data_IF_715314134483
#
_entry.id   IF_715314134483
#
_cell.length_a   1.000
_cell.length_b   1.000
_cell.length_c   1.000
_cell.angle_alpha   90.00
_cell.angle_beta   90.00
_cell.angle_gamma   90.00
#
_symmetry.space_group_name_H-M   'P 1'
#
loop_
_entity.id
_entity.type
_entity.pdbx_description
1 polymer ?
#
# COMPACT_ATOMS: atom_id res chain seq x y z
N UNK A 1 -2.53 14.82 -2.29
CA UNK A 1 -3.35 14.80 -3.44
C UNK A 1 -2.43 13.97 -4.77
N UNK A 2 -1.04 13.92 -4.60
CA UNK A 2 0.09 13.13 -5.45
C UNK A 2 -0.23 12.03 -5.17
N UNK A 3 0.40 11.61 -3.77
CA UNK A 3 0.47 9.98 -2.96
C UNK A 3 -1.12 9.27 -3.04
N UNK A 4 -1.99 9.68 -3.20
CA UNK A 4 -2.91 8.69 -3.87
C UNK A 4 -3.10 8.62 -5.14
N UNK A 5 -2.81 9.25 -6.23
CA UNK A 5 -2.55 9.10 -7.63
C UNK A 5 -1.48 8.04 -8.00
N UNK A 6 -0.66 8.20 -6.75
CA UNK A 6 0.54 7.40 -7.35
C UNK A 6 -0.08 6.11 -6.74
N UNK A 7 -0.45 5.55 -5.56
CA UNK A 7 -1.01 4.59 -5.66
C UNK A 7 -1.74 3.80 -6.60
N UNK A 8 -3.00 4.76 -7.06
CA UNK A 8 -3.50 3.94 -8.37
C UNK A 8 -3.03 3.90 -9.54
N UNK A 9 -2.00 4.92 -10.44
CA UNK A 9 -1.40 3.93 -11.25
C UNK A 9 -0.45 3.01 -11.07
N UNK A 10 -0.22 2.83 -9.70
CA UNK A 10 0.33 1.52 -9.60
C UNK A 10 -0.64 0.23 -9.09
N UNK A 11 -1.46 0.85 -8.67
CA UNK A 11 -2.53 -0.65 -8.91
C UNK A 11 -3.29 -0.49 -10.47
N UNK A 12 -3.49 0.39 -10.97
CA UNK A 12 -3.50 -0.28 -12.56
C UNK A 12 -2.51 -0.82 -13.31
N UNK A 13 -1.01 -0.50 -13.32
CA UNK A 13 0.24 -1.42 -13.29
C UNK A 13 0.29 -2.90 -13.25
N UNK A 14 -0.60 -2.87 -11.52
CA UNK A 14 -0.39 -4.43 -11.12
C UNK A 14 -0.92 -5.22 -11.38
N UNK A 15 -2.59 -4.61 -11.76
CA UNK A 15 -3.40 -5.09 -12.13
C UNK A 15 -4.55 -4.73 -13.03
N UNK A 16 -4.32 -4.55 -14.31
CA UNK A 16 -5.47 -3.92 -14.95
C UNK A 16 -6.30 -4.26 -15.43
N UNK A 17 -6.76 -5.65 -15.18
CA UNK A 17 -7.85 -6.46 -15.80
C UNK A 17 -8.61 -7.63 -14.67
N UNK A 18 -8.11 -6.84 -13.55
CA UNK A 18 -8.81 -7.43 -12.25
C UNK A 18 -10.25 -7.26 -11.88
N UNK A 19 -11.02 -7.87 -11.99
CA UNK A 19 -12.62 -7.65 -11.50
C UNK A 19 -12.69 -7.72 -10.19
N UNK A 20 -13.57 -7.12 -9.60
CA UNK A 20 -14.36 -7.04 -8.29
C UNK A 20 -14.92 -8.43 -7.81
N UNK A 21 -15.49 -9.39 -8.78
CA UNK A 21 -15.87 -10.48 -8.76
C UNK A 21 -14.79 -11.43 -8.22
N UNK A 22 -13.60 -11.26 -8.92
CA UNK A 22 -12.46 -12.45 -8.79
C UNK A 22 -11.25 -11.94 -7.24
N UNK A 23 -11.96 -10.05 -6.98
CA UNK A 23 -10.94 -10.15 -5.79
C UNK A 23 -10.84 -10.54 -4.78
N UNK A 24 -10.11 -11.69 -4.27
CA UNK A 24 -10.08 -12.80 -3.29
C UNK A 24 -9.12 -12.24 -2.46
N UNK A 25 -8.90 -13.34 -0.75
CA UNK A 25 -7.21 -12.49 -0.46
C UNK A 25 -6.42 -13.08 -1.10
N UNK A 26 -5.94 -14.10 -1.78
CA UNK A 26 -4.64 -14.69 -2.55
C UNK A 26 -4.41 -13.60 -3.39
N UNK A 27 -5.55 -12.89 -4.34
CA UNK A 27 -4.92 -11.83 -5.38
C UNK A 27 -4.57 -10.23 -4.77
N UNK A 28 -5.11 -10.18 -3.71
CA UNK A 28 -4.61 -9.11 -2.68
C UNK A 28 -3.21 -8.99 -2.59
N UNK A 29 -3.04 -10.78 -2.00
CA UNK A 29 -1.83 -10.92 -1.31
C UNK A 29 -0.43 -11.27 -2.51
N UNK A 30 -1.01 -11.57 -3.75
CA UNK A 30 -0.31 -11.50 -4.93
C UNK A 30 -0.10 -9.63 -5.45
N UNK A 31 -1.33 -8.96 -5.37
CA UNK A 31 -0.63 -7.26 -5.40
C UNK A 31 0.13 -7.19 -4.74
N UNK A 32 0.53 -7.06 -3.37
CA UNK A 32 1.26 -6.51 -1.92
C UNK A 32 2.66 -7.57 -2.61
N UNK A 33 2.57 -8.63 -2.91
CA UNK A 33 3.81 -9.52 -3.04
C UNK A 33 4.46 -8.49 -4.35
N UNK A 34 3.70 -8.67 -5.44
CA UNK A 34 4.52 -8.19 -6.45
C UNK A 34 4.99 -7.07 -6.43
N UNK A 35 4.01 -6.02 -5.57
CA UNK A 35 4.57 -4.51 -5.29
C UNK A 35 6.05 -4.52 -4.01
N UNK A 36 6.25 -5.71 -3.50
CA UNK A 36 7.16 -5.70 -2.62
C UNK A 36 8.46 -6.29 -3.21
N UNK A 37 8.75 -6.46 -4.81
CA UNK A 37 9.30 -7.00 -4.98
C UNK A 37 10.48 -5.89 -5.68
N UNK A 38 9.96 -4.42 -5.61
CA UNK A 38 10.64 -3.54 -6.01
C UNK A 38 10.68 -2.38 -5.16
N UNK A 39 9.55 -2.70 -3.62
CA UNK A 39 9.78 -1.78 -3.04
C UNK A 39 10.44 -1.75 -1.92
N UNK A 40 10.83 -0.74 -0.90
CA UNK A 40 10.52 -0.87 0.67
C UNK A 40 9.76 -1.35 1.60
N UNK A 41 9.76 -2.30 2.56
CA UNK A 41 8.41 -2.64 2.86
C UNK A 41 7.89 -1.47 3.99
N UNK A 42 8.39 0.13 3.99
CA UNK A 42 7.77 0.64 4.42
C UNK A 42 6.42 1.72 3.38
N UNK A 43 7.27 1.24 1.90
CA UNK A 43 6.82 2.27 0.92
C UNK A 43 5.75 0.77 0.69
N UNK A 44 6.04 -0.18 0.46
CA UNK A 44 4.40 -1.55 0.63
C UNK A 44 3.54 -1.49 1.41
N UNK A 45 3.66 -1.00 2.50
CA UNK A 45 3.00 -0.97 4.23
C UNK A 45 2.16 1.03 3.75
N UNK A 46 2.83 1.42 2.70
CA UNK A 46 1.65 2.43 2.47
C UNK A 46 0.98 2.64 1.81
N UNK A 47 1.41 2.01 0.29
CA UNK A 47 0.59 1.44 -0.39
C UNK A 47 -0.40 0.30 -0.36
N UNK A 48 -0.31 -0.36 0.58
CA UNK A 48 -1.52 -1.53 1.37
C UNK A 48 -2.16 0.06 2.27
N UNK A 49 -1.90 0.57 2.96
CA UNK A 49 -3.21 1.88 3.55
C UNK A 49 -4.36 1.83 2.64
N UNK A 50 -3.19 3.02 1.82
CA UNK A 50 -4.37 3.47 0.78
C UNK A 50 -5.35 2.81 0.30
N UNK A 51 -4.70 1.47 -0.52
CA UNK A 51 -5.62 0.88 -0.85
C UNK A 51 -6.77 0.01 -0.19
N UNK A 52 -6.02 -0.56 0.89
CA UNK A 52 -7.25 -1.01 2.09
C UNK A 52 -8.33 -0.03 2.25
N UNK A 53 -8.03 1.21 2.73
CA UNK A 53 -9.47 2.34 2.84
C UNK A 53 -10.31 1.80 1.52
N UNK A 54 -9.98 1.46 0.58
CA UNK A 54 -10.83 1.40 -0.93
C UNK A 54 -11.84 0.25 -0.69
N UNK A 55 -10.70 -0.48 -0.67
CA UNK A 55 -11.81 -2.13 0.00
C UNK A 55 -12.14 -2.14 0.93
N UNK A 56 -12.03 -1.39 2.06
CA UNK A 56 -12.80 -1.46 3.16
C UNK A 56 -14.24 -0.66 2.85
N UNK A 57 -14.66 0.35 2.48
CA UNK A 57 -15.75 1.01 1.75
C UNK A 57 -16.57 0.18 0.96
N UNK A 58 -15.79 -0.69 -0.02
CA UNK A 58 -16.70 -1.43 -0.91
C UNK A 58 -17.19 -2.86 -0.11
N UNK A 59 -16.30 -3.00 1.30
CA UNK A 59 -16.71 -4.14 1.57
C UNK A 59 -18.11 -3.73 2.19
N UNK A 60 -18.24 -2.30 2.73
CA UNK A 60 -19.60 -1.61 3.87
C UNK A 60 -20.52 -1.19 2.65
N UNK A 61 -19.83 -1.02 1.65
CA UNK A 61 -21.51 -0.83 1.04
C UNK A 61 -21.64 -1.88 0.40
N UNK A 62 -21.15 -3.41 0.69
CA UNK A 62 -22.04 -4.58 0.24
C UNK A 62 -21.23 -4.84 -1.02
N UNK A 63 -20.67 -4.17 -2.00
CA UNK A 63 -19.80 -4.71 -3.27
C UNK A 63 -19.06 -5.96 -3.13
N UNK A 64 -18.32 -6.68 -2.25
CA UNK A 64 -17.97 -7.57 -2.01
C UNK A 64 -18.32 -8.07 -0.73
N UNK A 65 -18.24 -9.73 -0.71
CA UNK A 65 -19.27 -10.32 0.31
C UNK A 65 -18.02 -10.43 1.51
N UNK A 66 -16.80 -10.58 1.53
CA UNK A 66 -15.91 -10.67 1.90
C UNK A 66 -14.53 -9.48 2.09
N UNK A 67 -13.54 -9.45 3.32
CA UNK A 67 -12.75 -8.30 3.28
C UNK A 67 -11.26 -9.06 2.81
N UNK A 68 -10.76 -9.22 1.76
CA UNK A 68 -9.55 -9.28 1.48
C UNK A 68 -8.09 -9.25 1.60
N UNK A 69 -8.29 -8.23 2.21
CA UNK A 69 -7.24 -7.58 3.29
C UNK A 69 -7.14 -7.86 4.51
N UNK A 70 -8.11 -8.62 5.32
CA UNK A 70 -7.48 -9.55 6.22
C UNK A 70 -6.62 -10.07 6.73
N UNK A 71 -5.76 -9.85 7.36
CA UNK A 71 -4.33 -10.73 8.16
C UNK A 71 -3.26 -10.95 6.67
N UNK A 72 -3.28 -9.66 5.83
CA UNK A 72 -2.13 -9.79 4.80
C UNK A 72 -0.91 -9.48 5.23
N UNK A 73 -0.16 -10.36 4.75
CA UNK A 73 1.21 -9.79 4.96
C UNK A 73 2.52 -9.23 4.43
N UNK A 74 2.77 -7.93 5.27
CA UNK A 74 3.20 -7.09 4.25
C UNK A 74 5.27 -7.50 4.01
N UNK A 75 5.34 -7.63 3.10
CA UNK A 75 7.02 -7.57 3.01
C UNK A 75 7.75 -7.01 1.73
N UNK A 76 8.74 -6.68 1.99
CA UNK A 76 9.34 -5.38 0.82
C UNK A 76 10.64 -5.34 1.20
N UNK A 77 11.72 -4.96 0.23
CA UNK A 77 13.31 -5.00 0.20
C UNK A 77 13.19 -4.16 1.35
N UNK A 78 15.01 -4.57 1.78
CA UNK A 78 15.57 -3.41 2.81
C UNK A 78 15.66 -2.29 2.77
N UNK A 79 15.60 -1.29 3.27
CA UNK A 79 15.91 0.09 2.40
C UNK A 79 17.05 0.28 2.16
N UNK A 80 17.33 1.00 1.40
CA UNK A 80 18.40 0.98 0.44
C UNK A 80 19.35 1.73 1.48
N UNK A 81 19.18 2.79 2.04
CA UNK A 81 19.83 3.87 3.24
C UNK A 81 18.89 3.75 4.61
N UNK A 82 20.10 3.84 5.76
CA UNK A 82 19.32 3.28 6.58
C UNK A 82 19.06 4.82 6.72
N UNK A 83 17.55 5.17 7.18
CA UNK A 83 17.15 6.14 7.70
C UNK A 83 17.64 6.96 8.63
N UNK A 84 18.14 7.80 9.12
CA UNK A 84 18.24 8.65 10.25
C UNK A 84 17.55 9.37 10.65
N UNK A 85 16.80 9.23 11.49
CA UNK A 85 15.56 10.09 12.14
C UNK A 85 16.84 11.34 12.78
N UNK A 86 16.00 12.74 11.34
CA UNK A 86 16.42 13.62 12.05
C UNK A 86 15.99 14.25 13.15
N UNK A 87 16.53 15.07 14.08
CA UNK A 87 15.98 15.90 14.92
C UNK A 87 16.35 17.64 14.77
N UNK A 88 15.03 18.24 15.39
CA UNK A 88 15.36 19.86 14.63
C UNK A 88 15.82 19.86 16.00
N UNK A 89 17.00 20.41 16.50
CA UNK A 89 17.87 20.82 17.23
C UNK A 89 17.32 22.74 17.87
N UNK A 90 17.40 23.14 19.14
CA UNK A 90 16.54 24.75 19.42
C UNK A 90 17.65 25.63 18.31
N UNK A 91 18.62 25.20 18.34
CA UNK A 91 19.44 26.53 17.29
C UNK A 91 19.52 26.32 16.02
N UNK A 92 18.69 25.09 14.97
CA UNK A 92 18.34 25.20 14.09
C UNK A 92 16.65 26.25 13.73
N UNK A 93 15.61 26.26 14.39
CA UNK A 93 14.81 27.17 14.73
C UNK A 93 15.07 28.70 14.68
N UNK A 94 16.12 28.89 15.06
CA UNK A 94 16.50 30.86 15.18
C UNK A 94 17.15 31.06 14.08
N UNK A 95 16.82 30.80 13.02
CA UNK A 95 17.52 31.12 11.55
C UNK A 95 16.43 31.31 10.05
#
# INVERSE_FOLDING_TARGET
LAKYYNAAKQLRDLCPKLFISDFDRREYQRIINVYAETHEKQTVKDFHHHVKACIKDLFHDGLIDKDPTYRVVIKGAEPTRAKKRKFLQKEELSK
#
